data_IF_421284277234
#
_entry.id   IF_421284277234
#
_cell.length_a   1.000
_cell.length_b   1.000
_cell.length_c   1.000
_cell.angle_alpha   90.00
_cell.angle_beta   90.00
_cell.angle_gamma   90.00
#
_symmetry.space_group_name_H-M   'P 1'
#
loop_
_entity.id
_entity.type
_entity.pdbx_description
1 polymer ?
#
# COMPACT_ATOMS: atom_id res chain seq x y z
N UNK A 1 -17.02 -2.92 7.41
CA UNK A 1 -16.68 -1.80 6.29
C UNK A 1 -15.29 -1.63 6.12
N UNK A 2 -14.49 -1.55 4.56
CA UNK A 2 -13.75 -1.79 4.38
C UNK A 2 -12.31 0.06 5.29
N UNK A 3 -11.68 -0.31 5.70
CA UNK A 3 -10.68 0.49 6.38
C UNK A 3 -10.29 1.48 5.04
N UNK A 4 -10.33 3.04 5.07
CA UNK A 4 -10.05 4.25 4.00
C UNK A 4 -8.75 4.96 4.38
N UNK A 5 -7.47 5.51 3.88
CA UNK A 5 -6.97 6.18 4.55
C UNK A 5 -6.57 7.49 3.25
N UNK A 6 -5.83 8.59 3.70
CA UNK A 6 -5.61 9.64 2.76
C UNK A 6 -4.33 9.58 3.30
N UNK A 7 -3.25 9.32 2.15
CA UNK A 7 -1.68 9.69 2.17
C UNK A 7 -1.29 10.67 1.21
N UNK A 8 -0.15 11.67 1.43
CA UNK A 8 -0.06 12.29 1.39
C UNK A 8 1.53 11.94 0.86
N UNK A 9 2.28 11.70 -0.19
CA UNK A 9 3.48 11.73 -0.44
C UNK A 9 4.76 12.92 0.11
N UNK A 10 5.71 12.40 0.13
CA UNK A 10 6.61 13.42 0.05
C UNK A 10 6.60 14.52 -0.70
N UNK A 11 6.42 14.29 -2.21
CA UNK A 11 6.23 15.04 -3.38
C UNK A 11 4.88 16.12 -3.51
N UNK A 12 4.06 15.66 -1.94
CA UNK A 12 2.78 16.55 -2.16
C UNK A 12 1.35 16.15 -2.64
N UNK A 13 1.98 14.75 -3.49
CA UNK A 13 0.63 13.94 -3.77
C UNK A 13 -0.19 13.47 -3.04
N UNK A 14 -1.65 13.45 -2.96
CA UNK A 14 -2.81 12.74 -2.31
C UNK A 14 -2.95 11.43 -2.87
N UNK A 15 -3.27 10.42 -2.38
CA UNK A 15 -3.13 8.83 -2.72
C UNK A 15 -4.54 8.43 -1.93
N UNK A 16 -5.41 7.43 -2.03
CA UNK A 16 -6.44 7.36 -1.39
C UNK A 16 -6.15 5.35 -1.28
N UNK A 17 -6.03 4.89 0.16
CA UNK A 17 -5.62 3.63 0.28
C UNK A 17 -6.84 3.14 0.85
N UNK A 18 -7.05 1.71 0.56
CA UNK A 18 -8.53 1.31 0.94
C UNK A 18 -7.49 -0.43 0.90
N UNK A 19 -8.30 -0.57 2.70
CA UNK A 19 -7.60 -2.23 2.89
C UNK A 19 -8.31 -3.21 2.67
N UNK A 20 -7.93 -4.12 1.66
CA UNK A 20 -8.64 -5.25 0.68
C UNK A 20 -8.70 -5.90 1.18
N UNK A 21 -8.82 -6.31 2.67
CA UNK A 21 -9.38 -7.25 3.77
C UNK A 21 -8.48 -8.62 4.07
N UNK A 22 -8.16 -8.82 5.23
CA UNK A 22 -7.57 -9.76 5.94
C UNK A 22 -7.11 -10.83 4.65
N UNK A 23 -8.00 -11.45 4.17
CA UNK A 23 -7.87 -12.91 3.64
C UNK A 23 -7.17 -12.07 2.37
N UNK A 24 -7.74 -11.19 1.37
CA UNK A 24 -6.61 -10.65 0.44
C UNK A 24 -5.36 -10.43 1.08
N UNK A 25 -5.63 -9.64 1.92
CA UNK A 25 -4.08 -9.42 1.90
C UNK A 25 -2.88 -10.16 2.13
N UNK A 26 -3.77 -11.37 3.07
CA UNK A 26 -3.22 -12.80 3.55
C UNK A 26 -2.42 -13.61 2.31
N UNK A 27 -3.50 -13.06 0.79
CA UNK A 27 -3.50 -13.50 -0.41
C UNK A 27 -2.07 -13.09 -1.27
N UNK A 28 -2.12 -11.41 -0.78
CA UNK A 28 -0.93 -10.85 -1.69
C UNK A 28 0.46 -11.00 -1.07
N UNK A 29 0.11 -11.08 0.30
CA UNK A 29 1.82 -11.32 0.85
C UNK A 29 2.21 -12.85 0.91
N UNK A 30 1.45 -14.32 0.26
CA UNK A 30 1.72 -15.16 -0.13
C UNK A 30 2.09 -15.34 -1.35
N UNK A 31 1.51 -14.89 -2.43
CA UNK A 31 1.87 -14.57 -3.73
C UNK A 31 2.90 -14.05 -3.76
N UNK A 32 3.30 -12.76 -3.46
CA UNK A 32 4.49 -12.09 -3.49
C UNK A 32 5.79 -12.77 -2.92
N UNK A 33 5.44 -14.07 -2.62
CA UNK A 33 7.16 -14.54 -1.89
C UNK A 33 7.43 -15.41 -2.85
N UNK A 34 8.98 -15.86 -3.90
CA UNK A 34 8.93 -16.98 -4.29
C UNK A 34 9.46 -18.09 -3.43
N UNK A 35 10.23 -19.40 -3.89
CA UNK A 35 10.37 -20.42 -3.85
C UNK A 35 10.34 -20.66 -2.21
N UNK A 36 11.89 -19.45 -2.23
CA UNK A 36 12.51 -19.72 -0.78
C UNK A 36 11.87 -18.57 0.28
N UNK A 37 10.69 -17.77 0.02
CA UNK A 37 9.56 -17.62 1.24
C UNK A 37 10.14 -15.98 0.64
N UNK A 38 10.99 -15.37 0.22
CA UNK A 38 11.67 -14.10 0.04
C UNK A 38 10.80 -13.19 -0.56
N UNK A 39 9.78 -12.24 -0.07
CA UNK A 39 9.17 -11.33 -0.73
C UNK A 39 9.95 -10.42 -2.04
N UNK A 40 9.09 -10.75 -3.07
CA UNK A 40 9.48 -9.60 -4.70
C UNK A 40 9.19 -8.33 -4.29
N UNK A 41 10.33 -7.59 -4.24
CA UNK A 41 9.77 -6.02 -4.74
C UNK A 41 8.68 -5.86 -5.36
N UNK A 42 9.34 -6.44 -6.38
CA UNK A 42 7.95 -5.75 -8.43
C UNK A 42 6.46 -6.51 -7.13
N UNK A 43 6.55 -7.39 -7.35
CA UNK A 43 4.94 -8.22 -6.79
C UNK A 43 4.01 -7.39 -5.70
N UNK A 44 5.20 -6.82 -4.97
CA UNK A 44 4.00 -5.96 -3.73
C UNK A 44 3.72 -4.99 -4.56
N UNK A 45 4.42 -4.48 -4.75
CA UNK A 45 4.08 -2.56 -5.43
C UNK A 45 3.11 -3.23 -6.56
N UNK A 46 3.28 -4.00 -7.73
CA UNK A 46 1.88 -4.23 -8.59
C UNK A 46 0.60 -4.56 -7.69
N UNK A 47 0.64 -5.15 -6.65
CA UNK A 47 -0.13 -5.59 -5.87
C UNK A 47 -1.26 -4.30 -5.16
N UNK A 48 -0.22 -3.86 -4.24
CA UNK A 48 -0.74 -2.11 -3.91
C UNK A 48 -1.38 -1.42 -4.64
N UNK A 49 -0.62 -1.39 -5.70
CA UNK A 49 -0.81 -0.29 -7.10
C UNK A 49 -2.65 -0.90 -7.43
N UNK A 50 -3.00 -2.24 -7.98
CA UNK A 50 -3.87 -2.62 -7.91
C UNK A 50 -4.95 -2.94 -7.10
N UNK A 51 -4.84 -3.19 -5.92
CA UNK A 51 -5.53 -3.81 -4.64
C UNK A 51 -5.90 -2.48 -3.55
N UNK A 52 -4.90 -1.76 -3.34
CA UNK A 52 -4.63 -0.93 -2.05
C UNK A 52 -4.69 -0.11 -2.03
N UNK A 53 -3.94 0.75 -3.56
CA UNK A 53 -4.11 1.88 -3.97
C UNK A 53 -5.32 2.46 -4.62
N UNK A 54 -6.40 2.99 -4.65
CA UNK A 54 -7.94 3.11 -5.21
C UNK A 54 -8.07 4.42 -5.93
N UNK A 55 -7.14 6.03 -5.39
CA UNK A 55 -7.41 6.77 -6.12
C UNK A 55 -5.46 7.41 -6.08
N UNK A 56 -5.56 8.11 -6.68
CA UNK A 56 -5.36 8.12 -8.20
C UNK A 56 -4.66 6.59 -9.22
N UNK A 57 -5.59 5.77 -10.01
CA UNK A 57 -5.31 4.86 -10.13
C UNK A 57 -3.46 4.97 -10.85
N UNK A 58 -2.57 4.37 -10.67
CA UNK A 58 -1.24 4.45 -10.80
C UNK A 58 -0.84 2.87 -11.47
N UNK A 59 0.36 3.14 -11.88
CA UNK A 59 1.13 2.13 -12.97
C UNK A 59 2.60 2.18 -12.34
N UNK A 60 3.46 1.54 -13.07
CA UNK A 60 4.52 1.65 -12.86
C UNK A 60 4.82 2.96 -13.56
N UNK A 61 4.55 3.31 -14.96
CA UNK A 61 5.20 4.54 -15.51
C UNK A 61 4.41 5.66 -15.13
N UNK A 62 3.40 5.66 -13.61
CA UNK A 62 3.04 6.83 -13.01
C UNK A 62 3.86 7.59 -12.51
N UNK A 63 5.08 7.06 -11.63
CA UNK A 63 6.68 7.70 -10.98
C UNK A 63 7.53 7.87 -11.77
N UNK A 64 7.67 7.06 -13.38
CA UNK A 64 8.70 7.45 -14.50
C UNK A 64 10.47 6.71 -13.39
N UNK A 65 11.11 7.72 -13.13
CA UNK A 65 12.26 7.58 -12.84
C UNK A 65 12.39 8.17 -11.22
N UNK A 66 11.00 8.33 -10.56
CA UNK A 66 11.21 8.78 -9.34
C UNK A 66 10.84 7.97 -8.65
N UNK A 67 11.58 6.61 -8.28
CA UNK A 67 12.18 5.61 -7.38
C UNK A 67 11.61 5.44 -5.88
N UNK A 68 12.10 6.98 -5.66
CA UNK A 68 11.65 7.75 -4.40
C UNK A 68 10.48 7.86 -4.11
N UNK A 69 9.80 8.23 -4.72
CA UNK A 69 8.24 8.89 -4.31
C UNK A 69 7.78 7.32 -4.75
N UNK A 70 7.88 6.24 -5.83
CA UNK A 70 7.51 4.75 -5.58
C UNK A 70 7.70 4.12 -4.71
N UNK A 71 9.20 4.40 -3.62
CA UNK A 71 9.22 3.53 -2.74
C UNK A 71 8.06 4.30 -1.78
N UNK A 72 7.95 5.52 -1.54
CA UNK A 72 7.20 6.03 -0.31
C UNK A 72 5.76 5.32 -0.47
N UNK A 73 5.40 5.76 -1.35
CA UNK A 73 4.08 5.66 -1.58
C UNK A 73 3.24 4.13 -1.41
N UNK A 74 4.38 2.99 -1.73
CA UNK A 74 4.28 1.60 -2.02
C UNK A 74 4.91 1.47 -0.71
N UNK A 75 5.66 1.45 0.16
CA UNK A 75 5.69 1.44 1.76
C UNK A 75 4.74 1.98 2.56
N UNK A 76 4.35 2.68 2.52
CA UNK A 76 3.07 3.59 2.94
C UNK A 76 2.13 2.71 2.64
N UNK A 77 1.77 2.01 1.43
CA UNK A 77 0.26 1.55 1.53
C UNK A 77 0.55 -0.34 2.11
N UNK A 78 1.82 -1.06 1.77
CA UNK A 78 2.61 -1.98 2.59
C UNK A 78 2.09 -1.66 3.81
N UNK A 79 2.87 -0.78 4.66
CA UNK A 79 1.96 -0.64 6.22
C UNK A 79 0.94 -0.81 6.67
N UNK A 80 -0.06 0.42 5.80
CA UNK A 80 -1.40 0.25 6.12
C UNK A 80 -2.20 -1.42 5.71
N UNK A 81 -1.58 -1.99 4.66
CA UNK A 81 -2.29 -3.02 5.00
C UNK A 81 -1.68 -4.37 5.25
N UNK A 82 -0.73 -3.81 5.95
CA UNK A 82 -0.52 -5.13 7.74
C UNK A 82 -1.27 -4.16 9.18
N UNK A 83 -1.67 -3.48 8.77
CA UNK A 83 -2.36 -2.93 10.19
C UNK A 83 -0.96 -2.38 10.72
N UNK A 84 -0.06 -2.09 10.54
CA UNK A 84 1.19 -1.28 11.27
C UNK A 84 1.00 0.07 11.73
N UNK A 85 0.37 1.20 10.80
CA UNK A 85 -0.38 2.03 10.85
C UNK A 85 -1.56 2.63 11.65
N UNK A 86 -2.13 1.68 12.21
CA UNK A 86 -2.97 1.99 13.01
C UNK A 86 -3.62 1.97 14.13
N UNK A 87 -1.73 3.24 14.63
CA UNK A 87 -1.70 3.68 16.25
C UNK A 87 -1.54 5.19 15.89
N UNK A 88 -1.49 5.15 15.64
CA UNK A 88 -2.04 7.28 14.84
C UNK A 88 -3.28 7.71 14.65
N UNK A 89 -4.38 7.02 14.88
CA UNK A 89 -5.61 7.82 14.57
C UNK A 89 -6.57 7.20 15.18
N UNK A 90 -6.81 7.12 16.49
CA UNK A 90 -7.64 6.58 16.99
C UNK A 90 -7.78 7.65 18.39
N UNK A 91 -8.23 8.82 18.51
CA UNK A 91 -8.24 9.50 19.39
C UNK A 91 -9.44 10.87 18.77
N UNK A 92 -10.48 10.14 19.08
CA UNK A 92 -12.16 10.87 19.15
C UNK A 92 -12.73 9.66 19.63
N UNK A 93 -13.18 9.47 20.72
CA UNK A 93 -14.92 9.21 21.08
C UNK A 93 -15.09 8.94 22.65
N UNK A 94 -15.29 10.17 23.07
CA UNK A 94 -16.04 10.09 24.29
C UNK A 94 -15.38 10.75 25.71
#
# INVERSE_FOLDING_TARGET
>A
MFKQRKYVSQSGKEYTFQHPGVRSASQISDRCKNKHGVQQEYKIAEEMMQHVIVSPKITWDYFGDNKQEFNDVIGAAASFMEGVDDDKSNADEG
#
